data_IF_394912520019
#
_entry.id   IF_394912520019
#
_cell.length_a   1.000
_cell.length_b   1.000
_cell.length_c   1.000
_cell.angle_alpha   90.00
_cell.angle_beta   90.00
_cell.angle_gamma   90.00
#
_symmetry.space_group_name_H-M   'P 1'
#
loop_
_entity.id
_entity.type
_entity.pdbx_description
1 polymer ?
#
# COMPACT_ATOMS: atom_id res chain seq x y z
N UNK A 1 -3.81 3.93 9.97
CA UNK A 1 -3.09 3.59 8.66
C UNK A 1 -3.26 2.13 8.42
N UNK A 2 -3.68 1.74 7.22
CA UNK A 2 -4.05 0.19 6.73
C UNK A 2 -3.03 -0.30 5.69
N UNK A 3 -2.16 0.24 5.15
CA UNK A 3 -1.89 -0.17 4.11
C UNK A 3 -0.08 -0.28 3.93
N UNK A 4 0.25 -0.25 5.22
CA UNK A 4 1.65 -0.30 5.96
C UNK A 4 1.56 -1.68 6.72
N UNK A 5 2.73 -2.82 6.07
CA UNK A 5 2.59 -4.16 6.50
C UNK A 5 3.94 -3.97 7.10
N UNK A 6 4.26 -4.58 8.40
CA UNK A 6 4.91 -4.04 9.25
C UNK A 6 5.29 -2.74 9.54
N UNK A 7 7.14 -1.97 9.45
CA UNK A 7 7.44 -0.73 9.70
C UNK A 7 7.64 -0.31 8.54
N UNK A 8 7.78 -0.77 7.47
CA UNK A 8 8.52 -0.04 5.86
C UNK A 8 8.18 -0.25 4.63
N UNK A 9 7.35 -1.16 4.54
CA UNK A 9 6.63 -1.94 3.22
C UNK A 9 5.22 -1.77 2.93
N UNK A 10 5.49 -1.70 2.15
CA UNK A 10 3.51 -1.40 1.11
C UNK A 10 3.83 -2.19 -0.23
N UNK A 11 2.99 -2.98 -0.98
CA UNK A 11 1.98 -3.86 -1.44
C UNK A 11 1.74 -2.79 -2.59
N UNK A 12 2.45 -2.97 -3.86
CA UNK A 12 1.67 -2.62 -5.42
C UNK A 12 0.99 -3.97 -5.86
N UNK A 13 -0.02 -3.55 -6.57
CA UNK A 13 -0.84 -4.81 -7.08
C UNK A 13 0.02 -4.37 -8.89
N UNK A 14 0.97 -5.13 -8.76
CA UNK A 14 1.21 -5.50 -10.50
C UNK A 14 0.96 -6.73 -11.16
N UNK A 15 0.03 -6.88 -12.29
CA UNK A 15 -0.15 -7.55 -12.88
C UNK A 15 -1.06 -8.66 -12.46
N UNK A 16 -1.84 -8.39 -11.50
CA UNK A 16 -2.75 -9.10 -10.79
C UNK A 16 -1.91 -9.68 -9.58
N UNK A 17 -0.80 -9.45 -9.30
CA UNK A 17 -0.05 -10.04 -8.10
C UNK A 17 0.91 -8.98 -7.29
N UNK A 18 0.49 -9.41 -5.66
CA UNK A 18 1.48 -8.25 -4.80
C UNK A 18 2.92 -8.05 -5.00
N UNK A 19 2.97 -7.12 -5.16
CA UNK A 19 4.74 -6.51 -5.17
C UNK A 19 5.23 -5.67 -3.63
N UNK A 20 6.04 -6.16 -2.93
CA UNK A 20 6.16 -5.50 -1.93
C UNK A 20 7.23 -4.31 -2.53
N UNK A 21 7.09 -3.24 -2.27
CA UNK A 21 7.94 -2.26 -2.07
C UNK A 21 8.62 -1.46 -0.83
N UNK A 22 9.48 -1.75 -0.70
CA UNK A 22 10.23 -0.77 0.63
C UNK A 22 10.39 0.51 0.76
N UNK A 23 9.37 1.30 1.47
CA UNK A 23 9.19 2.50 1.72
C UNK A 23 9.68 2.79 3.42
N UNK A 24 10.27 4.38 3.21
CA UNK A 24 10.97 4.64 4.19
C UNK A 24 10.00 5.27 4.96
N UNK A 25 9.18 5.15 6.38
CA UNK A 25 8.04 6.26 6.95
C UNK A 25 8.97 7.16 7.53
N UNK A 26 8.54 8.66 7.03
CA UNK A 26 8.47 9.75 6.95
C UNK A 26 7.57 10.34 8.40
N UNK A 27 6.59 9.92 8.64
CA UNK A 27 5.74 10.06 10.02
C UNK A 27 4.33 10.20 9.23
N UNK A 28 3.37 10.83 9.92
CA UNK A 28 2.05 11.39 9.43
C UNK A 28 1.59 12.44 9.01
N UNK A 29 0.18 12.74 8.35
CA UNK A 29 -0.16 13.99 8.07
C UNK A 29 -1.68 13.25 7.90
N UNK A 30 -2.39 14.57 8.11
CA UNK A 30 -3.72 14.81 7.96
C UNK A 30 -4.40 15.06 6.63
N UNK A 31 -4.92 14.57 6.13
CA UNK A 31 -5.61 14.26 4.50
C UNK A 31 -7.10 14.34 4.44
N UNK A 32 -7.75 15.30 4.03
CA UNK A 32 -9.30 15.40 4.43
C UNK A 32 -9.90 15.01 5.86
N UNK A 33 -9.48 15.36 6.71
CA UNK A 33 -9.70 15.10 7.85
C UNK A 33 -9.54 13.74 8.38
N UNK A 34 -8.71 12.71 7.38
CA UNK A 34 -8.62 11.41 7.87
C UNK A 34 -6.37 11.32 7.75
N UNK A 35 -6.42 10.35 8.70
CA UNK A 35 -5.07 10.44 9.04
C UNK A 35 -4.29 9.28 7.91
N UNK A 36 -3.73 10.11 7.49
CA UNK A 36 -2.42 8.87 5.98
C UNK A 36 -1.13 9.32 6.81
N UNK A 37 -0.52 8.14 6.12
CA UNK A 37 0.78 7.58 6.39
C UNK A 37 2.06 8.65 5.29
N UNK A 38 2.63 9.14 5.61
CA UNK A 38 3.91 9.99 4.85
C UNK A 38 5.06 8.73 4.48
N UNK A 39 5.49 8.23 3.26
CA UNK A 39 6.09 7.14 3.04
C UNK A 39 7.17 8.16 1.96
N UNK A 40 8.33 7.40 2.05
CA UNK A 40 9.46 8.16 0.97
C UNK A 40 9.83 6.55 0.17
N UNK A 41 9.69 6.56 -0.95
CA UNK A 41 10.29 5.35 -1.66
C UNK A 41 10.11 5.80 -3.13
N UNK A 42 10.69 4.28 -3.84
CA UNK A 42 10.52 4.66 -5.64
C UNK A 42 9.24 4.23 -5.88
N UNK A 43 8.18 4.89 -5.94
CA UNK A 43 6.79 4.49 -5.91
C UNK A 43 6.37 5.23 -7.73
N UNK A 44 6.80 4.69 -8.42
CA UNK A 44 5.84 5.41 -9.63
C UNK A 44 4.38 5.67 -9.19
N UNK A 45 4.16 7.33 -10.15
CA UNK A 45 2.66 7.74 -10.34
C UNK A 45 1.66 6.93 -10.95
N UNK A 46 0.70 6.65 -10.28
CA UNK A 46 -0.31 5.46 -10.67
C UNK A 46 -0.02 3.91 -10.11
N UNK A 47 0.81 4.34 -9.45
CA UNK A 47 0.58 2.88 -8.63
C UNK A 47 -0.54 2.05 -7.98
N UNK A 48 -0.77 1.22 -8.19
CA UNK A 48 -2.12 0.78 -7.32
C UNK A 48 -1.48 0.14 -6.18
N UNK A 49 -2.18 0.46 -4.70
CA UNK A 49 -1.44 0.05 -3.33
C UNK A 49 -2.22 -0.53 -3.15
N UNK A 50 -1.88 -1.76 -2.45
CA UNK A 50 -3.17 -2.20 -1.30
C UNK A 50 -3.42 -2.02 -0.25
N UNK A 51 -4.54 -1.30 0.17
CA UNK A 51 -4.78 -0.58 1.26
C UNK A 51 -5.56 -1.67 2.40
N UNK A 52 -6.23 -2.59 2.08
CA UNK A 52 -6.59 -3.89 2.41
C UNK A 52 -5.98 -4.24 3.59
N UNK A 53 -6.06 -4.90 4.78
CA UNK A 53 -4.82 -5.55 5.46
C UNK A 53 -5.60 -7.20 5.47
N UNK A 54 -4.24 -7.35 4.74
CA UNK A 54 -4.34 -8.70 4.24
C UNK A 54 -3.05 -9.30 5.10
N UNK A 55 -3.53 -10.28 6.13
CA UNK A 55 -2.68 -10.94 7.28
C UNK A 55 -1.59 -11.85 7.06
N UNK A 56 -2.34 -12.46 5.33
CA UNK A 56 -0.78 -13.54 5.12
C UNK A 56 -0.30 -12.79 3.54
N UNK A 57 -0.45 -11.25 3.34
CA UNK A 57 0.60 -10.37 2.48
C UNK A 57 1.73 -11.24 2.14
N UNK A 58 2.17 -11.29 0.94
CA UNK A 58 3.66 -12.05 0.85
C UNK A 58 3.55 -11.75 -0.80
N UNK A 59 4.96 -11.43 -1.61
CA UNK A 59 5.23 -11.11 -2.87
C UNK A 59 4.85 -12.47 -3.48
N UNK A 60 3.91 -11.88 -4.56
CA UNK A 60 3.44 -13.08 -5.03
C UNK A 60 2.91 -13.70 -5.14
N UNK A 61 1.71 -13.26 -4.23
CA UNK A 61 0.28 -13.51 -3.85
C UNK A 61 -0.80 -12.95 -4.83
N UNK A 62 -1.24 -13.90 -5.57
CA UNK A 62 -2.25 -13.37 -6.26
C UNK A 62 -3.43 -12.43 -6.04
N UNK A 63 -3.53 -11.72 -6.45
CA UNK A 63 -4.99 -10.74 -5.91
C UNK A 63 -5.91 -9.96 -7.08
N UNK A 64 -7.06 -9.90 -6.91
CA UNK A 64 -7.70 -9.17 -7.45
C UNK A 64 -8.15 -8.01 -7.47
N UNK A 65 -7.88 -6.64 -7.76
CA UNK A 65 -8.71 -5.05 -7.65
C UNK A 65 -10.32 -5.40 -7.36
N UNK A 66 -10.51 -5.28 -6.36
CA UNK A 66 -11.90 -5.03 -5.78
C UNK A 66 -11.80 -3.08 -5.61
N UNK A 67 -12.00 -2.26 -6.35
CA UNK A 67 -12.58 -1.03 -6.71
C UNK A 67 -13.88 -1.07 -5.88
N UNK A 68 -13.73 -0.58 -4.50
CA UNK A 68 -15.00 0.11 -3.94
C UNK A 68 -15.02 1.28 -4.55
N UNK A 69 -16.02 1.30 -5.56
CA UNK A 69 -16.36 2.96 -5.83
C UNK A 69 -17.66 2.90 -4.58
N UNK A 70 -17.54 3.67 -4.07
CA UNK A 70 -18.70 4.16 -2.91
C UNK A 70 -18.89 5.32 -4.16
#
# INVERSE_FOLDING_TARGET
>A
YSAIYGSDRIYAVEDGELKAITVSLLGDTLVNGKLWALVKGDVPSGTVIATTHLSNAISGLRVSEVNTNE
#
